data_IF_300286417505
#
_entry.id   IF_300286417505
#
_cell.length_a   1.000
_cell.length_b   1.000
_cell.length_c   1.000
_cell.angle_alpha   90.00
_cell.angle_beta   90.00
_cell.angle_gamma   90.00
#
_symmetry.space_group_name_H-M   'P 1'
#
loop_
_entity.id
_entity.type
_entity.pdbx_description
1 polymer ?
#
# COMPACT_ATOMS: atom_id res chain seq x y z
N UNK A 1 -48.48 12.62 -41.27
CA UNK A 1 -46.84 13.65 -41.60
C UNK A 1 -46.49 13.43 -40.30
N UNK A 2 -45.09 12.72 -40.37
CA UNK A 2 -44.49 12.35 -38.66
C UNK A 2 -43.57 13.36 -39.27
N UNK A 3 -43.83 13.83 -37.85
CA UNK A 3 -43.21 15.30 -37.44
C UNK A 3 -41.74 15.39 -37.66
N UNK A 4 -40.94 16.79 -38.19
CA UNK A 4 -39.65 16.82 -38.46
C UNK A 4 -38.90 16.32 -37.13
N UNK A 5 -39.23 16.97 -35.81
CA UNK A 5 -38.79 17.08 -34.87
C UNK A 5 -38.75 15.34 -34.37
N UNK A 6 -39.53 14.39 -34.42
CA UNK A 6 -39.07 12.76 -34.27
C UNK A 6 -38.35 11.82 -34.92
N UNK A 7 -37.73 12.55 -36.09
CA UNK A 7 -37.28 11.97 -37.22
C UNK A 7 -35.47 12.72 -36.13
N UNK A 8 -35.68 13.74 -36.17
CA UNK A 8 -34.34 14.62 -35.45
C UNK A 8 -34.24 13.80 -33.89
N UNK A 9 -34.93 13.86 -33.09
CA UNK A 9 -34.68 12.55 -31.61
C UNK A 9 -34.13 11.39 -32.31
N UNK A 10 -35.30 10.67 -32.81
CA UNK A 10 -34.87 9.32 -33.50
C UNK A 10 -32.74 9.15 -33.99
N UNK A 11 -32.48 10.35 -34.83
CA UNK A 11 -31.59 10.02 -35.14
C UNK A 11 -30.33 10.66 -33.97
N UNK A 12 -30.57 11.79 -32.95
CA UNK A 12 -30.08 12.22 -31.75
C UNK A 12 -29.77 10.50 -31.09
N UNK A 13 -30.75 9.76 -30.74
CA UNK A 13 -30.72 8.87 -29.94
C UNK A 13 -29.54 7.65 -30.45
N UNK A 14 -29.68 7.23 -32.29
CA UNK A 14 -28.64 6.35 -32.93
C UNK A 14 -27.64 7.13 -33.11
N UNK A 15 -27.54 8.25 -32.85
CA UNK A 15 -25.40 9.03 -33.21
C UNK A 15 -25.24 8.81 -31.36
N UNK A 16 -25.78 8.68 -30.30
CA UNK A 16 -25.70 8.50 -28.70
C UNK A 16 -25.41 7.05 -28.21
N UNK A 17 -26.56 6.07 -29.21
CA UNK A 17 -26.17 4.59 -29.20
C UNK A 17 -24.61 4.55 -29.84
N UNK A 18 -24.86 4.71 -31.18
CA UNK A 18 -23.31 4.61 -31.70
C UNK A 18 -22.07 5.19 -30.89
N UNK A 19 -22.20 6.27 -30.55
CA UNK A 19 -20.99 6.70 -29.77
C UNK A 19 -20.68 6.03 -28.16
N UNK A 20 -21.57 5.32 -27.78
CA UNK A 20 -21.24 4.09 -26.64
C UNK A 20 -21.23 2.93 -27.04
N UNK A 21 -21.43 2.50 -27.82
CA UNK A 21 -21.10 1.35 -28.95
C UNK A 21 -19.45 1.21 -29.46
N UNK A 22 -18.84 2.54 -29.32
CA UNK A 22 -17.43 2.55 -29.77
C UNK A 22 -16.82 3.01 -28.58
N UNK A 23 -17.42 3.48 -27.16
CA UNK A 23 -16.63 3.41 -25.94
C UNK A 23 -16.34 2.42 -25.68
N UNK A 24 -15.30 1.56 -25.73
CA UNK A 24 -14.66 0.23 -25.44
C UNK A 24 -13.78 0.71 -24.11
N UNK A 25 -14.21 0.13 -22.63
CA UNK A 25 -13.28 0.53 -22.06
C UNK A 25 -11.56 0.58 -22.30
N UNK A 26 -11.30 1.12 -21.55
CA UNK A 26 -9.50 1.25 -21.57
C UNK A 26 -9.52 -0.30 -20.94
N UNK A 27 -8.41 -1.16 -21.44
CA UNK A 27 -8.04 -2.21 -21.25
C UNK A 27 -6.95 -2.08 -20.09
N UNK A 28 -7.47 -2.58 -18.69
CA UNK A 28 -6.37 -1.94 -17.49
C UNK A 28 -5.06 -1.74 -17.79
N UNK A 29 -4.83 -1.03 -17.07
CA UNK A 29 -3.20 -0.59 -17.24
C UNK A 29 -2.63 -1.96 -16.64
N UNK A 30 -1.70 -2.19 -18.02
CA UNK A 30 -0.46 -3.45 -17.92
C UNK A 30 -0.01 -3.42 -16.70
N UNK A 31 0.13 -3.91 -15.87
CA UNK A 31 1.47 -3.69 -14.39
C UNK A 31 2.62 -3.32 -14.96
N UNK A 32 3.11 -2.69 -14.55
CA UNK A 32 3.94 -1.97 -14.82
C UNK A 32 5.90 -3.36 -14.54
N UNK A 33 6.54 -2.78 -15.35
CA UNK A 33 7.55 -4.23 -15.23
C UNK A 33 8.27 -4.32 -14.05
N UNK A 34 8.17 -5.15 -12.92
CA UNK A 34 9.10 -4.78 -11.94
C UNK A 34 10.20 -4.71 -11.93
N UNK A 35 10.94 -3.95 -11.62
CA UNK A 35 12.64 -4.06 -11.92
C UNK A 35 13.56 -4.60 -11.17
N UNK A 36 14.65 -5.47 -12.27
CA UNK A 36 15.23 -6.57 -11.47
C UNK A 36 15.28 -6.28 -10.31
N UNK A 37 15.18 -7.04 -9.16
CA UNK A 37 15.84 -7.16 -7.79
C UNK A 37 17.77 -7.45 -8.02
N UNK A 38 18.09 -6.56 -7.14
CA UNK A 38 20.02 -6.67 -7.02
C UNK A 38 20.34 -7.93 -6.71
N UNK A 39 21.45 -8.76 -7.45
CA UNK A 39 21.30 -9.91 -6.86
C UNK A 39 21.68 -10.05 -5.28
N UNK A 40 22.12 -8.92 -4.33
CA UNK A 40 22.71 -9.34 -3.16
C UNK A 40 21.00 -9.36 -2.61
N UNK A 41 19.66 -8.41 -2.75
CA UNK A 41 18.79 -8.93 -2.68
C UNK A 41 17.94 -10.27 -2.57
N UNK A 42 18.56 -10.26 -3.52
CA UNK A 42 17.75 -12.15 -4.39
C UNK A 42 18.00 -13.05 -3.46
N UNK A 43 19.45 -13.18 -2.48
CA UNK A 43 20.36 -14.21 -1.65
C UNK A 43 19.35 -13.80 -0.30
N UNK A 44 19.41 -12.49 -0.29
CA UNK A 44 18.66 -12.16 1.21
C UNK A 44 17.17 -12.55 0.78
N UNK A 45 16.36 -12.34 -0.19
CA UNK A 45 14.91 -13.03 0.11
C UNK A 45 14.78 -14.21 -0.39
N UNK A 46 16.00 -15.38 -0.82
CA UNK A 46 15.93 -16.69 -0.34
C UNK A 46 15.23 -17.16 1.01
N UNK A 47 14.50 -17.89 0.73
CA UNK A 47 13.81 -18.37 2.44
C UNK A 47 12.86 -17.91 3.44
N UNK A 48 12.43 -16.69 2.51
CA UNK A 48 11.42 -15.67 2.83
C UNK A 48 10.28 -15.60 2.40
N UNK A 49 8.82 -15.71 2.65
CA UNK A 49 7.41 -16.01 2.12
C UNK A 49 7.24 -14.72 2.23
N UNK A 50 7.22 -14.19 0.20
CA UNK A 50 6.59 -12.97 0.49
C UNK A 50 5.03 -13.11 -0.71
N UNK A 51 4.58 -14.07 -0.58
CA UNK A 51 3.56 -14.36 -1.07
C UNK A 51 2.21 -13.97 -0.57
N UNK A 52 1.49 -13.16 -1.33
CA UNK A 52 0.22 -12.62 -1.26
C UNK A 52 -0.61 -13.72 -0.37
N UNK A 53 -1.08 -14.98 -0.61
CA UNK A 53 -1.66 -15.93 -0.42
C UNK A 53 -1.39 -16.09 1.40
N UNK A 54 0.04 -16.30 1.26
CA UNK A 54 0.89 -16.93 2.72
C UNK A 54 0.72 -16.33 3.36
N UNK A 55 0.93 -14.90 3.31
CA UNK A 55 0.79 -13.71 3.92
C UNK A 55 -0.42 -13.03 4.63
N UNK A 56 -1.76 -13.33 3.56
CA UNK A 56 -3.12 -12.92 4.32
C UNK A 56 -3.61 -14.56 5.42
N UNK A 57 -2.68 -15.33 5.02
CA UNK A 57 -3.19 -16.62 5.84
C UNK A 57 -3.07 -16.52 7.28
N UNK A 58 -0.97 -16.35 6.78
CA UNK A 58 -0.46 -15.80 7.90
C UNK A 58 -1.21 -15.30 9.37
N UNK A 59 -1.67 -13.40 8.77
CA UNK A 59 -2.17 -13.03 9.35
C UNK A 59 -3.55 -12.73 10.02
N UNK A 60 -4.27 -13.78 8.88
CA UNK A 60 -5.88 -14.72 9.61
C UNK A 60 -5.23 -15.46 11.09
N UNK A 61 -4.59 -16.22 11.06
CA UNK A 61 -3.80 -16.76 12.31
C UNK A 61 -3.50 -15.86 12.98
N UNK A 62 -2.66 -15.04 12.89
CA UNK A 62 -2.08 -13.65 13.93
C UNK A 62 -3.69 -13.49 14.67
N UNK A 63 -4.48 -12.82 13.84
CA UNK A 63 -5.24 -12.26 14.42
C UNK A 63 -6.64 -13.05 15.38
N UNK A 64 -6.01 -14.35 14.91
CA UNK A 64 -7.24 -15.88 15.86
C UNK A 64 -6.74 -15.42 16.92
N UNK A 65 -4.96 -15.82 17.08
CA UNK A 65 -4.38 -16.18 18.69
C UNK A 65 -4.09 -15.18 19.46
N UNK A 66 -4.45 -13.37 18.67
CA UNK A 66 -4.63 -12.28 19.55
C UNK A 66 -5.70 -12.27 20.02
N UNK A 67 -6.88 -12.44 19.61
CA UNK A 67 -8.18 -12.54 19.93
C UNK A 67 -8.14 -13.44 21.36
N UNK A 68 -7.34 -14.67 20.96
CA UNK A 68 -7.66 -15.51 22.03
C UNK A 68 -6.88 -15.09 23.18
N UNK A 69 -6.12 -13.76 23.48
CA UNK A 69 -5.25 -14.01 24.10
C UNK A 69 -4.02 -14.54 24.28
N UNK A 70 -3.39 -14.99 23.44
CA UNK A 70 -2.32 -16.08 23.28
C UNK A 70 -1.18 -15.45 22.91
N UNK A 71 -0.69 -14.25 23.24
CA UNK A 71 0.29 -13.64 22.98
C UNK A 71 1.26 -13.20 24.14
N UNK A 72 2.25 -12.97 23.95
CA UNK A 72 3.35 -12.78 25.18
C UNK A 72 4.36 -11.18 24.69
N UNK A 73 4.56 -10.49 25.24
CA UNK A 73 5.83 -9.14 25.17
C UNK A 73 6.48 -9.60 25.61
N UNK A 74 7.49 -9.71 24.78
CA UNK A 74 8.99 -9.86 25.58
C UNK A 74 9.49 -8.67 26.05
N UNK A 75 10.42 -8.47 27.16
CA UNK A 75 11.31 -7.79 28.06
C UNK A 75 11.84 -6.94 26.69
N UNK A 76 12.13 -7.37 25.68
CA UNK A 76 13.13 -6.62 24.84
C UNK A 76 12.28 -5.28 24.12
N UNK A 77 10.84 -6.14 23.54
CA UNK A 77 10.33 -5.23 22.89
C UNK A 77 9.37 -4.31 24.44
N UNK A 78 9.30 -4.18 25.38
CA UNK A 78 8.65 -3.24 26.59
C UNK A 78 10.00 -2.27 26.20
N UNK A 79 11.24 -2.96 26.10
CA UNK A 79 12.51 -1.70 26.19
C UNK A 79 11.77 -0.84 24.87
N UNK A 80 11.89 -1.26 24.04
CA UNK A 80 12.01 -0.46 22.75
C UNK A 80 10.66 0.49 22.95
N UNK A 81 9.55 0.05 22.99
CA UNK A 81 7.80 0.76 23.46
C UNK A 81 8.36 1.93 24.19
N UNK A 82 9.32 1.55 25.14
CA UNK A 82 9.17 2.78 26.45
C UNK A 82 10.36 3.78 25.60
N UNK A 83 11.75 3.33 24.77
CA UNK A 83 12.23 4.31 23.71
C UNK A 83 11.40 5.02 22.91
N UNK A 84 11.04 4.04 22.27
CA UNK A 84 10.23 4.97 21.30
C UNK A 84 9.04 5.37 21.33
N UNK A 85 8.60 5.10 23.07
CA UNK A 85 6.87 5.98 22.81
C UNK A 85 5.35 5.17 21.92
N UNK A 86 5.91 4.10 22.16
CA UNK A 86 4.49 3.47 21.87
C UNK A 86 4.15 1.83 22.78
N UNK A 87 2.74 2.04 22.69
CA UNK A 87 2.04 1.27 24.19
C UNK A 87 1.71 -0.55 23.69
N UNK A 88 1.50 -1.01 24.69
CA UNK A 88 1.33 -2.05 24.77
C UNK A 88 -0.34 -2.56 23.65
N UNK A 89 -1.07 -1.70 23.79
CA UNK A 89 -2.27 -1.60 22.65
C UNK A 89 -2.13 -1.23 21.56
N UNK A 90 -0.97 -0.08 20.91
CA UNK A 90 -0.82 -0.12 19.89
C UNK A 90 0.01 -1.09 19.48
N UNK A 91 0.99 -1.94 19.87
CA UNK A 91 1.12 -3.13 19.25
C UNK A 91 0.54 -4.14 18.82
N UNK A 92 -0.57 -4.14 20.18
CA UNK A 92 -1.61 -5.42 19.67
C UNK A 92 -2.55 -4.81 18.38
N UNK A 93 -2.92 -3.35 18.65
CA UNK A 93 -3.65 -2.59 17.31
C UNK A 93 -2.88 -3.14 16.19
N UNK A 94 -1.59 -2.82 15.97
CA UNK A 94 -1.09 -3.22 14.58
C UNK A 94 -1.43 -4.82 14.36
N UNK A 95 -0.90 -5.45 15.57
CA UNK A 95 -0.95 -6.85 15.27
C UNK A 95 -2.48 -7.93 14.16
N UNK A 96 -3.20 -6.80 14.82
CA UNK A 96 -4.92 -6.94 14.46
C UNK A 96 -5.33 -6.38 13.45
N UNK A 97 -5.51 -4.59 12.93
CA UNK A 97 -5.04 -4.12 11.89
C UNK A 97 -4.44 -3.82 11.00
N UNK A 98 -2.97 -4.87 10.79
CA UNK A 98 -1.94 -4.20 10.08
C UNK A 98 -1.92 -5.96 9.07
N UNK A 99 -1.05 -5.77 8.57
CA UNK A 99 -0.46 -6.79 7.36
C UNK A 99 1.23 -7.57 7.75
N UNK A 100 0.42 -8.41 7.46
CA UNK A 100 2.36 -9.43 7.50
C UNK A 100 2.75 -8.85 6.26
N UNK A 101 4.05 -8.54 6.18
CA UNK A 101 4.91 -7.99 5.14
C UNK A 101 5.90 -9.39 4.30
N UNK A 102 6.82 -10.14 5.50
CA UNK A 102 6.73 -10.95 5.25
C UNK A 102 7.16 -12.51 6.59
N UNK A 103 7.44 -13.82 5.98
CA UNK A 103 7.09 -14.60 7.10
C UNK A 103 8.63 -15.60 6.63
N UNK A 104 9.40 -15.35 7.66
CA UNK A 104 10.55 -16.01 7.89
C UNK A 104 10.28 -17.62 8.60
N UNK A 105 9.98 -18.32 7.78
CA UNK A 105 9.87 -19.89 8.09
C UNK A 105 10.75 -20.55 9.11
N UNK A 106 12.11 -20.31 8.66
CA UNK A 106 12.70 -20.39 9.72
C UNK A 106 12.97 -20.54 10.91
N UNK A 107 13.06 -18.81 11.55
CA UNK A 107 12.99 -18.17 12.25
C UNK A 107 11.51 -18.78 12.99
N UNK A 108 10.34 -18.87 12.38
CA UNK A 108 9.35 -18.85 12.66
C UNK A 108 8.44 -17.05 12.72
N UNK A 109 9.10 -16.28 12.35
CA UNK A 109 9.44 -15.21 13.08
C UNK A 109 8.72 -14.40 12.09
N UNK A 110 7.25 -13.47 11.87
CA UNK A 110 6.93 -12.42 10.87
C UNK A 110 7.13 -11.34 11.27
N UNK A 111 7.21 -10.32 10.37
CA UNK A 111 6.74 -8.98 9.87
C UNK A 111 5.73 -8.33 10.15
N UNK A 112 5.08 -7.97 10.79
CA UNK A 112 3.78 -7.24 10.87
C UNK A 112 4.06 -5.90 10.47
N UNK A 113 3.43 -5.37 9.61
CA UNK A 113 3.83 -3.61 9.67
C UNK A 113 1.87 -2.75 9.76
N UNK A 114 1.67 -2.11 10.52
CA UNK A 114 1.01 -1.20 10.60
C UNK A 114 0.87 0.30 10.82
N UNK A 115 0.33 0.59 12.03
CA UNK A 115 0.51 2.51 12.26
C UNK A 115 -0.55 2.36 13.56
N UNK A 116 -0.20 3.07 14.24
CA UNK A 116 -0.25 3.49 15.32
C UNK A 116 -1.14 5.10 15.81
N UNK A 117 -1.16 5.19 16.31
CA UNK A 117 -2.05 7.22 16.36
C UNK A 117 -1.55 7.21 18.01
N UNK A 118 -0.61 8.49 18.17
CA UNK A 118 -0.16 9.30 18.99
C UNK A 118 -0.32 11.13 19.04
N UNK A 119 -1.52 11.65 19.36
CA UNK A 119 -1.34 12.68 19.50
C UNK A 119 -2.40 13.15 17.88
N UNK A 120 -3.41 13.06 17.49
CA UNK A 120 -3.44 13.16 16.34
C UNK A 120 -2.59 12.70 15.22
N UNK A 121 -1.59 12.09 15.62
CA UNK A 121 -0.62 11.58 14.34
C UNK A 121 -0.18 10.20 14.12
N UNK A 122 -0.53 9.65 13.18
CA UNK A 122 -0.10 8.65 12.60
C UNK A 122 0.69 7.95 12.12
N UNK A 123 1.91 7.46 13.17
CA UNK A 123 3.02 6.69 13.23
C UNK A 123 3.36 5.24 12.55
N UNK A 124 3.87 4.79 11.77
CA UNK A 124 3.95 3.80 11.43
C UNK A 124 4.87 3.31 12.24
N UNK A 125 4.27 1.70 12.90
CA UNK A 125 4.86 0.45 13.79
C UNK A 125 5.29 -0.83 12.93
N UNK A 126 6.21 -1.02 13.30
CA UNK A 126 6.97 -2.66 12.98
C UNK A 126 6.59 -3.44 13.88
N UNK A 127 5.82 -4.87 14.10
CA UNK A 127 5.90 -5.52 15.27
C UNK A 127 6.47 -6.63 14.69
N UNK A 128 7.46 -7.24 15.35
CA UNK A 128 8.32 -8.77 14.47
C UNK A 128 7.90 -9.72 15.50
N UNK A 129 7.08 -10.65 15.35
CA UNK A 129 6.28 -11.61 16.29
C UNK A 129 7.18 -13.17 15.60
N UNK A 130 7.14 -13.87 16.75
CA UNK A 130 7.56 -15.10 16.99
C UNK A 130 6.67 -16.31 16.92
N UNK A 131 6.43 -17.17 16.30
CA UNK A 131 5.14 -18.07 16.30
C UNK A 131 5.82 -19.36 17.20
N UNK A 132 5.34 -19.58 17.97
CA UNK A 132 5.46 -21.18 19.46
C UNK A 132 4.58 -22.21 18.51
N UNK A 133 4.64 -23.27 18.05
CA UNK A 133 3.15 -23.94 17.94
C UNK A 133 4.00 -25.27 19.20
N UNK A 134 2.79 -25.39 19.72
CA UNK A 134 3.51 -26.65 21.08
C UNK A 134 2.95 -27.43 20.81
N UNK A 135 3.36 -28.56 19.37
CA UNK A 135 3.03 -29.74 19.53
C UNK A 135 1.49 -30.07 18.49
N UNK A 136 0.92 -31.17 18.38
CA UNK A 136 -0.60 -31.09 17.23
C UNK A 136 -1.61 -31.08 18.25
N UNK A 137 -1.56 -30.83 18.76
CA UNK A 137 -2.79 -30.75 20.05
C UNK A 137 -2.86 -29.05 20.89
N UNK A 138 -2.17 -28.29 20.66
CA UNK A 138 -2.03 -27.19 21.54
C UNK A 138 -2.37 -25.70 20.43
N UNK A 139 -3.27 -25.18 20.90
CA UNK A 139 -3.02 -23.52 20.22
C UNK A 139 -1.56 -22.77 20.34
N UNK A 140 -1.11 -22.60 19.16
CA UNK A 140 0.14 -21.82 19.27
C UNK A 140 -0.07 -20.47 19.99
N UNK A 141 0.96 -20.20 20.21
CA UNK A 141 1.39 -18.96 21.31
C UNK A 141 2.24 -17.98 20.09
N UNK A 142 2.02 -16.97 20.86
CA UNK A 142 2.91 -15.89 19.83
C UNK A 142 3.97 -14.81 20.99
N UNK A 143 5.34 -14.71 20.47
CA UNK A 143 6.15 -14.42 21.37
C UNK A 143 6.42 -12.63 20.34
N UNK A 144 6.23 -11.77 20.97
CA UNK A 144 6.35 -10.42 20.52
C UNK A 144 7.57 -10.20 20.72
N UNK A 145 9.33 -10.68 19.74
CA UNK A 145 10.16 -10.30 20.01
C UNK A 145 11.13 -8.88 20.15
N UNK A 146 9.94 -8.08 18.99
CA UNK A 146 10.57 -6.72 18.90
C UNK A 146 9.38 -6.06 18.66
N UNK A 147 9.41 -4.66 18.79
CA UNK A 147 8.79 -3.56 17.84
C UNK A 147 9.13 -2.19 17.91
N UNK A 148 9.28 -1.91 16.92
CA UNK A 148 10.16 -0.45 16.50
C UNK A 148 9.68 0.59 15.27
N UNK A 149 9.58 1.74 15.67
CA UNK A 149 9.08 2.60 14.63
C UNK A 149 10.58 2.61 13.00
N UNK A 150 10.19 2.59 12.35
CA UNK A 150 11.18 2.48 11.18
C UNK A 150 11.73 3.51 11.05
N UNK A 151 13.17 3.81 11.39
CA UNK A 151 14.22 4.93 11.28
C UNK A 151 13.71 6.17 9.86
N UNK A 152 13.79 5.21 8.69
CA UNK A 152 12.87 5.72 7.32
C UNK A 152 11.59 5.38 6.54
N UNK A 153 10.42 5.91 7.47
CA UNK A 153 9.22 5.38 7.21
C UNK A 153 9.28 6.46 5.67
N UNK A 154 9.95 6.78 4.94
CA UNK A 154 9.53 7.80 4.13
C UNK A 154 10.25 7.46 2.67
N UNK A 155 10.43 6.05 2.53
CA UNK A 155 11.10 5.41 1.27
C UNK A 155 9.92 5.27 0.46
N UNK A 156 8.45 5.41 1.34
CA UNK A 156 7.30 4.88 0.42
C UNK A 156 6.58 6.26 0.78
N UNK A 157 6.55 7.52 1.04
CA UNK A 157 6.02 8.93 1.45
C UNK A 157 5.81 9.88 0.45
N UNK A 158 4.65 10.59 0.32
CA UNK A 158 4.14 11.27 -0.77
C UNK A 158 4.49 12.54 -0.19
N UNK A 159 4.36 14.00 -0.95
CA UNK A 159 4.12 15.14 -0.92
C UNK A 159 3.19 15.76 -0.14
N UNK A 160 2.29 15.37 -0.38
CA UNK A 160 1.19 16.02 1.12
C UNK A 160 1.64 15.32 2.22
N UNK A 161 2.61 14.11 2.82
CA UNK A 161 2.61 14.81 4.07
C UNK A 161 3.84 14.62 4.58
N UNK A 162 5.00 15.15 3.39
CA UNK A 162 6.08 16.24 4.04
C UNK A 162 4.95 17.94 3.95
N UNK A 163 4.09 18.52 3.52
CA UNK A 163 3.32 19.51 4.22
C UNK A 163 3.07 19.49 5.31
N UNK A 164 2.38 18.36 6.03
CA UNK A 164 2.07 18.74 6.87
C UNK A 164 2.73 18.43 8.54
N UNK A 165 3.84 17.94 8.06
CA UNK A 165 4.82 17.47 9.27
C UNK A 165 6.07 18.77 9.24
N UNK A 166 6.25 19.50 7.98
CA UNK A 166 5.91 21.16 8.32
C UNK A 166 6.01 22.39 8.61
N UNK A 167 4.10 22.36 8.88
CA UNK A 167 3.64 23.19 9.15
C UNK A 167 3.76 23.73 8.12
N UNK A 168 3.86 23.74 6.71
CA UNK A 168 3.79 24.45 5.59
C UNK A 168 3.28 24.04 4.50
N UNK A 169 2.14 24.17 3.61
CA UNK A 169 1.72 24.33 2.46
C UNK A 169 0.24 24.82 2.05
N UNK A 170 1.32 25.99 1.97
CA UNK A 170 0.32 27.20 1.00
C UNK A 170 -0.17 26.92 -0.28
N UNK A 171 0.78 26.29 -1.34
CA UNK A 171 0.13 26.20 -2.56
C UNK A 171 -0.91 25.34 -2.62
N UNK A 172 -1.68 25.68 -3.13
CA UNK A 172 -2.32 24.86 -4.39
C UNK A 172 -2.39 24.58 -5.61
N UNK A 173 -2.31 23.36 -5.65
CA UNK A 173 -2.09 22.53 -6.77
C UNK A 173 -2.37 22.93 -8.01
N UNK A 174 -1.67 24.15 -8.91
CA UNK A 174 -2.24 24.97 -10.06
C UNK A 174 -1.69 23.79 -11.59
N UNK A 175 -2.64 22.95 -11.57
CA UNK A 175 -2.60 21.94 -12.82
C UNK A 175 -2.91 22.88 -14.12
N UNK A 176 -1.78 23.44 -14.90
CA UNK A 176 -2.05 23.94 -16.21
C UNK A 176 -1.49 22.90 -17.20
N UNK A 177 -2.56 22.76 -17.97
CA UNK A 177 -2.72 21.58 -18.87
C UNK A 177 -2.10 22.35 -20.15
N UNK A 178 -0.98 22.43 -20.38
CA UNK A 178 -0.18 22.92 -21.92
C UNK A 178 -0.90 22.31 -22.84
N UNK A 179 -2.08 22.66 -23.71
CA UNK A 179 -2.40 21.93 -24.81
C UNK A 179 -1.47 22.44 -25.39
N UNK A 180 -0.61 21.56 -26.19
CA UNK A 180 0.31 21.46 -27.39
C UNK A 180 -0.59 21.50 -28.63
N UNK A 181 -1.26 23.11 -29.03
CA UNK A 181 -1.89 23.05 -29.93
C UNK A 181 -0.72 23.94 -30.69
N UNK A 182 -1.01 22.71 -31.94
CA UNK A 182 -0.74 23.95 -33.06
C UNK A 182 -2.00 24.66 -33.56
N UNK A 183 -1.46 25.81 -33.43
CA UNK A 183 -2.96 27.04 -34.13
C UNK A 183 -2.86 26.76 -35.11
N UNK A 184 -4.29 26.76 -36.04
CA UNK A 184 -4.39 26.72 -37.65
C UNK A 184 -3.96 27.86 -38.07
N UNK A 185 -2.92 27.48 -38.50
CA UNK A 185 -1.93 28.73 -39.57
C UNK A 185 -0.41 28.43 -39.17
N UNK A 186 -0.05 27.63 -38.68
CA UNK A 186 1.28 28.09 -38.29
C UNK A 186 1.70 26.08 -38.94
N UNK A 187 2.65 26.27 -39.67
CA UNK A 187 3.44 24.93 -39.81
C UNK A 187 4.76 24.39 -39.01
N UNK A 188 4.31 23.26 -38.54
CA UNK A 188 5.74 23.02 -37.82
C UNK A 188 6.00 23.43 -36.43
N UNK A 189 7.02 22.64 -35.59
CA UNK A 189 7.31 21.01 -35.12
C UNK A 189 8.23 21.20 -33.99
N UNK A 190 7.53 20.56 -33.34
CA UNK A 190 7.95 20.45 -31.79
C UNK A 190 8.63 19.06 -31.46
N UNK A 191 9.77 18.42 -31.99
CA UNK A 191 10.27 17.13 -32.00
C UNK A 191 10.58 16.97 -30.41
N UNK A 192 10.27 16.51 -29.77
CA UNK A 192 10.90 15.97 -28.35
C UNK A 192 12.23 14.78 -28.93
N UNK A 193 13.24 15.24 -29.26
CA UNK A 193 14.50 14.31 -29.43
C UNK A 193 14.08 13.01 -28.05
N UNK A 194 14.64 12.01 -28.19
CA UNK A 194 14.87 10.82 -27.38
C UNK A 194 16.17 11.37 -26.71
N UNK A 195 16.76 11.57 -25.94
CA UNK A 195 18.05 11.13 -25.71
C UNK A 195 18.37 9.94 -24.89
N UNK A 196 19.62 9.66 -25.74
CA UNK A 196 20.34 8.47 -25.96
C UNK A 196 20.66 7.89 -24.17
#
# INVERSE_FOLDING_TARGET
MRDHTELLHLRAQLARAEKEARRSPPPPPAPLPMRPVKPQREAELEGIETSDFQLHRAHARLRELVYDGQYHICPHAVGHARAEGFLEHDIVGVMVAGRVKAVYPEERRWLVCGYFESGGIRLPLHVVVQLHEEGPQRRGFLDVVTAFIPKHPHHIISRARLAVMLRWDDQQVQARTALPGNRVGHRSKGRWRKGA
#
